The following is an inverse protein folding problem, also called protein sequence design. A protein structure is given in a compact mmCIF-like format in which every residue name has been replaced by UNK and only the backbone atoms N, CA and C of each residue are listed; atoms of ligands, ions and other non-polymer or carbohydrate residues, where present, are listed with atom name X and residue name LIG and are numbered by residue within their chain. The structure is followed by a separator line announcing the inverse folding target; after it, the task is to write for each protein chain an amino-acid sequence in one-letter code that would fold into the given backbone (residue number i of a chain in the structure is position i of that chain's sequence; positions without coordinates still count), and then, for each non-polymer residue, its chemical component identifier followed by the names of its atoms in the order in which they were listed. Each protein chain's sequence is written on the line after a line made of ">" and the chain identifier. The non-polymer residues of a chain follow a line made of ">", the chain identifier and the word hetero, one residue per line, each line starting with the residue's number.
data_IF_702223691970
#
_entry.id   IF_702223691970
#
_cell.length_a   1.000
_cell.length_b   1.000
_cell.length_c   1.000
_cell.angle_alpha   90.00
_cell.angle_beta   90.00
_cell.angle_gamma   90.00
#
_symmetry.space_group_name_H-M   'P 1'
#
loop_
_entity.id
_entity.type
_entity.pdbx_description
1 polymer ?
#
# COMPACT_ATOMS: atom_id res chain seq x y z
N UNK A 1 -2.28 11.34 -4.55
CA UNK A 1 -2.17 10.64 -3.46
C UNK A 1 -2.84 10.64 -2.25
N UNK A 2 -2.72 12.55 -1.77
CA UNK A 2 -3.24 12.69 0.22
C UNK A 2 -4.55 12.31 -0.12
N UNK A 3 -5.50 12.25 -1.04
CA UNK A 3 -6.76 11.45 -0.58
C UNK A 3 -6.99 10.21 -0.49
N UNK A 4 -5.89 9.54 -0.98
CA UNK A 4 -5.71 7.83 -0.36
C UNK A 4 -5.21 8.02 1.15
N UNK A 5 -4.33 8.91 1.02
CA UNK A 5 -3.45 8.84 2.10
C UNK A 5 -4.18 8.75 3.47
N UNK A 6 -5.26 9.92 3.39
CA UNK A 6 -6.34 10.36 4.12
C UNK A 6 -7.07 9.05 4.34
N UNK A 7 -7.87 8.40 3.50
CA UNK A 7 -8.33 7.03 3.46
C UNK A 7 -7.95 6.09 4.37
N UNK A 8 -6.55 5.87 4.26
CA UNK A 8 -5.79 4.91 4.76
C UNK A 8 -5.97 5.18 6.16
N UNK A 9 -5.78 6.22 6.43
CA UNK A 9 -5.90 6.66 8.27
C UNK A 9 -7.10 6.71 9.03
N UNK A 10 -8.28 7.15 7.82
CA UNK A 10 -9.27 6.88 8.45
C UNK A 10 -10.04 5.56 8.52
N UNK A 11 -9.02 4.90 7.60
CA UNK A 11 -9.80 3.62 7.73
C UNK A 11 -8.98 2.49 8.64
N UNK A 12 -7.52 3.59 9.22
CA UNK A 12 -6.98 2.60 10.32
C UNK A 12 -5.87 1.50 9.67
N UNK A 13 -5.83 1.82 8.33
CA UNK A 13 -4.73 0.52 7.21
C UNK A 13 -3.10 1.23 8.20
N UNK A 14 -2.89 2.49 7.91
CA UNK A 14 -1.82 3.62 8.37
C UNK A 14 -2.04 4.07 9.68
N UNK A 15 -1.02 4.19 10.22
CA UNK A 15 -1.19 5.63 11.23
C UNK A 15 0.57 6.42 10.97
N UNK A 16 0.37 7.24 11.63
CA UNK A 16 1.50 8.30 11.56
C UNK A 16 2.61 7.95 12.48
N UNK A 17 3.74 7.55 12.12
CA UNK A 17 5.19 7.23 12.84
C UNK A 17 5.66 8.71 13.35
N UNK A 18 5.77 8.23 14.86
CA UNK A 18 6.97 9.48 14.94
C UNK A 18 8.15 9.24 14.87
N UNK A 19 8.62 7.56 14.69
CA UNK A 19 9.92 7.71 14.06
C UNK A 19 10.57 8.21 12.99
N UNK A 20 11.52 9.22 13.06
CA UNK A 20 12.49 9.85 11.79
C UNK A 20 13.27 9.17 11.54
N UNK A 21 14.01 9.10 10.40
CA UNK A 21 14.67 9.18 9.52
C UNK A 21 15.80 10.30 10.03
N UNK A 22 17.46 10.12 9.74
CA UNK A 22 18.38 10.98 10.31
C UNK A 22 18.21 12.06 9.91
N UNK A 23 18.78 12.77 11.48
CA UNK A 23 17.86 14.43 11.17
C UNK A 23 18.40 15.26 9.65
N UNK A 24 19.50 14.34 9.61
CA UNK A 24 20.69 14.75 8.45
C UNK A 24 19.63 15.16 6.51
N UNK A 25 18.58 14.06 7.00
CA UNK A 25 18.08 13.84 5.72
C UNK A 25 16.55 14.17 5.74
N UNK A 26 16.31 15.12 7.34
CA UNK A 26 14.47 14.82 8.09
C UNK A 26 14.30 16.66 7.28
N UNK A 27 13.07 16.43 6.56
CA UNK A 27 12.29 17.69 6.06
C UNK A 27 11.36 17.89 7.21
N UNK A 28 11.54 18.93 7.94
CA UNK A 28 10.25 19.23 9.03
C UNK A 28 8.88 19.14 8.95
N UNK A 29 8.76 19.24 7.07
CA UNK A 29 6.86 19.12 7.13
C UNK A 29 7.00 17.58 6.49
N UNK A 30 7.84 16.38 6.82
CA UNK A 30 7.42 15.57 6.56
C UNK A 30 6.69 14.42 7.62
N UNK A 31 5.15 13.98 6.96
CA UNK A 31 5.05 12.88 7.85
C UNK A 31 5.34 11.80 7.51
N UNK A 32 5.39 10.60 8.45
CA UNK A 32 6.15 9.33 8.15
C UNK A 32 4.63 8.78 8.62
N UNK A 33 4.24 7.45 7.87
CA UNK A 33 3.23 6.62 8.77
C UNK A 33 3.94 5.18 8.42
N UNK A 34 3.33 4.32 9.13
CA UNK A 34 3.68 3.09 9.45
C UNK A 34 2.36 2.26 9.26
N UNK A 35 2.66 1.06 8.42
CA UNK A 35 1.18 0.39 8.25
C UNK A 35 0.74 -0.38 10.17
N UNK A 36 -0.75 -0.49 9.77
CA UNK A 36 -1.05 -1.35 11.20
C UNK A 36 -1.35 -2.68 11.12
N UNK A 37 -1.45 -3.53 11.57
CA UNK A 37 -1.89 -4.99 11.73
C UNK A 37 -2.72 -5.06 10.90
N UNK A 38 -4.07 -4.20 10.88
CA UNK A 38 -5.40 -4.39 10.12
C UNK A 38 -4.86 -4.03 8.62
N UNK A 39 -3.89 -3.15 8.22
CA UNK A 39 -3.32 -2.19 6.79
C UNK A 39 -2.99 -3.72 6.11
N UNK A 40 -2.03 -4.58 7.42
CA UNK A 40 -1.15 -5.73 6.80
C UNK A 40 -2.18 -6.44 6.20
N UNK A 41 -3.16 -7.22 7.19
CA UNK A 41 -4.10 -8.09 6.54
C UNK A 41 -5.07 -7.65 5.25
N UNK A 42 -5.27 -6.70 5.43
CA UNK A 42 -5.89 -5.74 4.08
C UNK A 42 -5.03 -5.66 2.96
N UNK A 43 -3.84 -5.20 3.36
CA UNK A 43 -3.09 -5.11 1.88
C UNK A 43 -2.39 -7.49 1.47
N UNK A 44 -2.60 -7.62 2.02
CA UNK A 44 -1.83 -9.48 2.06
C UNK A 44 -3.77 -10.05 0.97
N UNK A 45 -4.87 -9.72 1.29
CA UNK A 45 -6.04 -10.00 0.58
C UNK A 45 -5.91 -9.32 -0.68
N UNK A 46 -5.58 -7.65 -0.77
CA UNK A 46 -5.62 -6.87 -2.03
C UNK A 46 -4.58 -7.54 -2.93
N UNK A 47 -3.79 -8.29 -2.57
CA UNK A 47 -2.75 -8.40 -3.49
C UNK A 47 -3.07 -9.95 -3.73
N UNK A 48 -3.30 -10.51 -3.05
CA UNK A 48 -3.94 -12.12 -3.84
C UNK A 48 -5.27 -11.52 -4.65
N UNK A 49 -6.41 -10.43 -4.05
CA UNK A 49 -7.25 -10.15 -5.38
C UNK A 49 -6.73 -9.79 -6.64
N UNK A 50 -6.01 -8.84 -6.51
CA UNK A 50 -4.74 -8.52 -7.69
C UNK A 50 -4.46 -9.30 -8.24
N UNK A 51 -4.10 -10.71 -8.31
CA UNK A 51 -3.40 -11.76 -8.34
C UNK A 51 -3.66 -12.43 -9.10
N UNK A 52 -5.52 -12.69 -8.54
CA UNK A 52 -6.43 -13.69 -9.00
C UNK A 52 -6.92 -12.89 -10.52
N UNK A 53 -7.08 -11.42 -10.34
CA UNK A 53 -7.86 -10.53 -11.37
C UNK A 53 -6.64 -10.84 -12.83
N UNK A 54 -5.86 -10.70 -12.70
CA UNK A 54 -4.20 -11.06 -13.95
C UNK A 54 -4.59 -12.22 -14.22
N UNK A 55 -4.67 -12.78 -13.64
CA UNK A 55 -4.71 -14.59 -14.04
C UNK A 55 -5.96 -14.87 -15.03
N UNK A 56 -7.07 -13.93 -14.69
CA UNK A 56 -8.08 -13.86 -14.88
C UNK A 56 -8.37 -13.38 -16.35
N UNK A 57 -7.28 -11.81 -16.13
CA UNK A 57 -7.07 -11.07 -17.73
C UNK A 57 -6.22 -12.17 -18.61
N UNK A 58 -5.29 -13.22 -18.31
CA UNK A 58 -4.51 -13.39 -18.85
C UNK A 58 -5.08 -14.65 -19.55
N UNK A 59 -6.24 -15.28 -18.82
CA UNK A 59 -6.77 -16.51 -19.56
C UNK A 59 -8.25 -16.03 -20.41
N UNK A 60 -8.31 -14.75 -20.42
CA UNK A 60 -9.59 -13.96 -21.48
C UNK A 60 -9.23 -13.46 -22.45
N UNK A 61 -7.78 -12.69 -21.94
CA UNK A 61 -6.82 -11.82 -23.56
C UNK A 61 -6.29 -12.66 -23.65
N UNK A 62 -5.38 -14.24 -23.58
CA UNK A 62 -4.41 -14.37 -24.25
C UNK A 62 -3.38 -14.01 -24.14
N UNK A 63 -2.75 -13.51 -22.94
CA UNK A 63 -1.97 -12.27 -22.94
C UNK A 63 -0.39 -13.14 -22.77
N UNK A 64 0.28 -13.65 -23.61
CA UNK A 64 1.88 -13.82 -23.60
C UNK A 64 2.36 -13.66 -22.07
N UNK A 65 2.89 -14.97 -21.30
CA UNK A 65 3.61 -14.99 -20.01
C UNK A 65 4.63 -13.97 -19.68
N UNK A 66 4.06 -13.12 -18.97
CA UNK A 66 5.40 -11.78 -18.30
C UNK A 66 6.88 -12.55 -18.20
N UNK A 67 7.76 -11.77 -18.99
CA UNK A 67 9.49 -12.00 -18.94
C UNK A 67 9.65 -12.24 -17.64
#
# INVERSE_FOLDING_TARGET
>A
LYGSINRMLEEGFIEESDERPDPHLDDERRRYYRITPLGRRVLQAEAIRLRDLVRLAELRLELPEPA
#
